data_IF_312320786436
#
_entry.id   IF_312320786436
#
_cell.length_a   1.000
_cell.length_b   1.000
_cell.length_c   1.000
_cell.angle_alpha   90.00
_cell.angle_beta   90.00
_cell.angle_gamma   90.00
#
_symmetry.space_group_name_H-M   'P 1'
#
loop_
_entity.id
_entity.type
_entity.pdbx_description
1 polymer ?
#
# COMPACT_ATOMS: atom_id res chain seq x y z
N UNK A 1 13.71 34.60 24.49
CA UNK A 1 14.15 34.31 22.86
C UNK A 1 14.89 32.85 22.92
N UNK A 2 13.68 32.50 22.76
CA UNK A 2 13.10 31.70 21.45
C UNK A 2 14.14 31.10 20.76
N UNK A 3 13.81 29.42 20.55
CA UNK A 3 13.95 29.16 19.49
C UNK A 3 13.20 27.82 19.32
N UNK A 4 11.79 27.79 19.01
CA UNK A 4 10.64 26.70 18.07
C UNK A 4 11.76 26.70 16.77
N UNK A 5 12.10 25.88 17.01
CA UNK A 5 12.13 24.99 15.24
C UNK A 5 11.04 23.71 15.28
N UNK A 6 10.06 24.56 14.48
CA UNK A 6 8.80 24.09 13.86
C UNK A 6 9.38 23.59 12.26
N UNK A 7 10.07 22.19 12.16
CA UNK A 7 10.10 21.15 10.97
C UNK A 7 8.38 21.71 10.84
N UNK A 8 7.74 22.06 9.70
CA UNK A 8 6.68 21.24 9.12
C UNK A 8 7.24 19.98 8.25
N UNK A 9 6.25 18.97 8.73
CA UNK A 9 6.44 18.02 7.68
C UNK A 9 6.37 18.26 6.01
N UNK A 10 7.41 17.90 5.31
CA UNK A 10 7.20 18.43 4.19
C UNK A 10 6.59 17.16 3.12
N UNK A 11 5.27 18.06 3.20
CA UNK A 11 4.20 17.23 1.83
C UNK A 11 5.46 16.61 0.71
N UNK A 12 5.65 15.27 0.11
CA UNK A 12 6.24 14.68 -0.58
C UNK A 12 5.46 14.35 -1.72
N UNK A 13 5.26 15.45 -3.11
CA UNK A 13 4.52 15.26 -3.93
C UNK A 13 4.50 14.43 -5.57
N UNK A 14 5.97 13.91 -5.18
CA UNK A 14 6.23 12.42 -6.05
C UNK A 14 5.44 10.99 -5.62
N UNK A 15 5.60 10.87 -4.12
CA UNK A 15 4.92 10.05 -3.65
C UNK A 15 3.45 9.88 -4.20
N UNK A 16 3.06 10.94 -3.95
CA UNK A 16 1.08 10.87 -4.37
C UNK A 16 1.47 10.58 -5.89
N UNK A 17 1.94 11.09 -6.29
CA UNK A 17 1.85 11.38 -7.83
C UNK A 17 2.16 9.78 -8.61
N UNK A 18 3.01 8.98 -8.25
CA UNK A 18 3.69 7.89 -8.54
C UNK A 18 2.25 6.64 -8.01
N UNK A 19 1.79 7.11 -6.98
CA UNK A 19 0.13 6.26 -6.06
C UNK A 19 -0.74 6.92 -7.63
N UNK A 20 -1.02 7.86 -7.37
CA UNK A 20 -2.42 8.22 -8.73
C UNK A 20 -1.78 7.47 -10.32
N UNK A 21 -0.52 7.82 -10.62
CA UNK A 21 -0.53 7.03 -11.72
C UNK A 21 -0.21 5.47 -11.89
N UNK A 22 0.03 4.47 -11.10
CA UNK A 22 -0.50 3.23 -10.44
C UNK A 22 -1.45 3.38 -10.98
N UNK A 23 -2.64 3.70 -9.59
CA UNK A 23 -3.90 3.46 -10.03
C UNK A 23 -4.49 3.93 -11.55
N UNK A 24 -4.12 4.84 -12.11
CA UNK A 24 -4.29 5.20 -13.48
C UNK A 24 -4.03 4.25 -14.59
N UNK A 25 -2.72 3.58 -14.37
CA UNK A 25 -2.42 2.29 -15.52
C UNK A 25 -3.20 1.51 -15.46
N UNK A 26 -3.83 1.06 -13.89
CA UNK A 26 -4.06 -0.30 -13.27
C UNK A 26 -5.72 -0.18 -14.40
N UNK A 27 -6.53 1.36 -13.80
CA UNK A 27 -7.91 1.38 -14.68
C UNK A 27 -7.33 0.71 -16.15
N UNK A 28 -6.68 1.79 -16.52
CA UNK A 28 -6.36 1.72 -18.24
C UNK A 28 -6.00 0.23 -19.23
N UNK A 29 -5.04 -0.60 -18.05
CA UNK A 29 -4.09 -1.71 -18.57
C UNK A 29 -4.84 -3.07 -18.14
N UNK A 30 -5.49 -3.36 -17.30
CA UNK A 30 -6.58 -4.38 -16.86
C UNK A 30 -7.44 -4.68 -17.97
N UNK A 31 -7.24 -5.72 -18.87
CA UNK A 31 -7.90 -5.82 -19.46
C UNK A 31 -9.46 -6.80 -18.95
N UNK A 32 -10.75 -6.13 -19.30
CA UNK A 32 -11.91 -6.88 -18.72
C UNK A 32 -12.10 -8.44 -18.72
N UNK A 33 -11.43 -9.17 -20.37
CA UNK A 33 -11.52 -10.44 -20.00
C UNK A 33 -10.48 -11.78 -20.00
N UNK A 34 -9.70 -11.41 -18.59
CA UNK A 34 -9.30 -11.74 -18.17
C UNK A 34 -9.61 -12.09 -16.40
N UNK A 35 -11.57 -11.85 -16.23
CA UNK A 35 -11.82 -11.95 -15.09
C UNK A 35 -12.34 -13.34 -14.64
N UNK A 36 -11.04 -13.99 -13.56
CA UNK A 36 -11.64 -14.71 -13.29
C UNK A 36 -12.45 -14.88 -12.16
N UNK A 37 -12.89 -15.83 -11.73
CA UNK A 37 -13.81 -15.29 -10.73
C UNK A 37 -13.23 -15.13 -9.21
N UNK A 38 -13.73 -14.66 -8.08
CA UNK A 38 -12.82 -14.53 -6.76
C UNK A 38 -12.61 -15.90 -6.05
N UNK A 39 -11.11 -16.13 -5.92
CA UNK A 39 -11.01 -17.69 -5.20
C UNK A 39 -10.20 -17.27 -3.94
N UNK A 40 -10.68 -17.40 -3.01
CA UNK A 40 -10.89 -16.80 -1.31
C UNK A 40 -9.31 -17.71 -1.46
N UNK A 41 -9.00 -19.06 -1.34
CA UNK A 41 -8.08 -19.61 -1.22
C UNK A 41 -6.43 -19.46 -1.93
N UNK A 42 -6.99 -19.05 -3.10
CA UNK A 42 -5.95 -17.80 -3.48
C UNK A 42 -5.48 -17.21 -3.03
N UNK A 43 -6.48 -15.90 -3.14
CA UNK A 43 -6.46 -14.48 -2.62
C UNK A 43 -5.95 -14.67 -0.86
N UNK A 44 -6.23 -15.76 -0.09
CA UNK A 44 -5.73 -16.01 1.60
C UNK A 44 -4.00 -16.36 1.22
N UNK A 45 -3.72 -17.43 0.24
CA UNK A 45 -2.21 -17.69 0.02
C UNK A 45 -1.36 -16.73 0.06
N UNK A 46 -1.53 -15.84 -1.46
CA UNK A 46 -0.92 -14.31 -2.05
C UNK A 46 -1.25 -13.01 -0.68
N UNK A 47 -1.90 -13.33 -0.36
CA UNK A 47 -2.05 -12.62 1.78
C UNK A 47 -0.82 -13.06 2.36
N UNK A 48 -0.57 -14.41 2.64
CA UNK A 48 0.19 -15.41 3.50
C UNK A 48 1.70 -14.62 2.91
N UNK A 49 1.44 -15.01 1.59
CA UNK A 49 3.15 -14.60 0.76
C UNK A 49 3.54 -13.22 0.85
N UNK A 50 2.20 -12.12 1.07
CA UNK A 50 2.76 -10.57 0.81
C UNK A 50 2.80 -10.36 1.97
N UNK A 51 2.44 -10.62 3.24
CA UNK A 51 2.89 -10.46 4.58
C UNK A 51 4.13 -11.12 5.00
N UNK A 52 4.99 -12.20 4.88
CA UNK A 52 5.91 -13.31 4.31
C UNK A 52 7.14 -12.06 3.68
N UNK A 53 6.94 -10.94 2.02
CA UNK A 53 7.48 -10.15 1.47
C UNK A 53 7.87 -9.03 2.34
N UNK A 54 6.57 -8.57 2.85
CA UNK A 54 6.24 -7.54 3.67
C UNK A 54 7.52 -7.13 5.16
N UNK A 55 7.81 -8.22 6.05
CA UNK A 55 8.31 -8.54 6.71
C UNK A 55 9.84 -8.94 5.93
N UNK A 56 9.61 -9.37 5.33
CA UNK A 56 11.59 -9.35 4.61
C UNK A 56 12.00 -8.11 4.35
N UNK A 57 11.07 -7.44 3.88
CA UNK A 57 11.07 -6.05 2.90
C UNK A 57 12.19 -5.44 4.54
N UNK A 58 11.17 -5.22 5.58
CA UNK A 58 11.50 -4.18 6.33
C UNK A 58 12.73 -4.95 7.22
N UNK A 59 12.89 -6.19 7.22
CA UNK A 59 13.85 -6.60 7.79
C UNK A 59 15.54 -5.98 7.22
N UNK A 60 15.13 -6.21 5.78
CA UNK A 60 16.58 -5.45 5.01
C UNK A 60 16.38 -4.20 5.36
N UNK A 61 15.69 -3.56 5.29
CA UNK A 61 15.94 -1.89 5.61
C UNK A 61 16.38 -1.53 7.04
N UNK A 62 16.10 -2.05 7.77
CA UNK A 62 16.51 -2.32 9.02
C UNK A 62 18.32 -2.63 9.52
N UNK A 63 18.61 -3.47 8.41
CA UNK A 63 19.77 -3.80 8.45
C UNK A 63 20.28 -2.71 7.55
N UNK A 64 19.80 -2.18 6.70
CA UNK A 64 20.38 -1.10 6.00
C UNK A 64 20.82 0.43 6.49
N UNK A 65 19.95 0.10 7.22
CA UNK A 65 19.75 1.47 7.93
C UNK A 65 21.31 2.00 9.61
N UNK A 66 21.33 0.11 9.88
CA UNK A 66 22.49 -0.08 10.93
C UNK A 66 23.40 -0.12 9.96
N UNK A 67 23.87 -1.11 8.71
CA UNK A 67 25.22 -0.95 8.37
C UNK A 67 25.04 0.97 8.24
N UNK A 68 24.54 1.47 6.98
CA UNK A 68 24.93 3.43 7.27
C UNK A 68 25.76 3.88 8.79
N UNK A 69 24.63 3.94 9.62
CA UNK A 69 24.99 4.09 10.76
C UNK A 69 26.27 3.20 11.50
N UNK A 70 26.72 2.12 11.22
CA UNK A 70 27.91 1.43 11.89
C UNK A 70 28.99 1.81 11.08
N UNK A 71 29.15 1.57 9.95
CA UNK A 71 30.32 1.29 8.64
C UNK A 71 29.94 1.99 7.09
N UNK A 72 29.00 2.91 7.43
CA UNK A 72 28.60 3.65 5.66
C UNK A 72 28.43 3.65 4.89
N UNK A 73 28.24 1.89 4.38
CA UNK A 73 28.57 1.04 3.68
C UNK A 73 27.24 0.31 3.63
N UNK A 74 26.42 -0.03 2.52
CA UNK A 74 25.41 -0.94 2.41
C UNK A 74 26.14 -2.02 1.43
N UNK A 75 26.32 -3.15 2.09
CA UNK A 75 26.37 -4.25 1.05
C UNK A 75 25.51 -4.23 -0.16
N UNK A 76 26.39 -4.96 -1.29
CA UNK A 76 25.55 -4.99 -2.73
C UNK A 76 24.16 -5.88 -2.52
N UNK A 77 24.59 -6.68 -2.16
CA UNK A 77 23.94 -8.06 -2.27
C UNK A 77 22.49 -8.01 -1.25
N UNK A 78 22.87 -7.00 -0.16
CA UNK A 78 21.53 -6.06 0.70
C UNK A 78 20.90 -5.29 -0.07
N UNK A 79 21.33 -4.78 -1.62
CA UNK A 79 20.74 -3.91 -2.23
C UNK A 79 19.58 -4.75 -3.06
N UNK A 80 20.41 -5.91 -3.86
CA UNK A 80 19.89 -6.95 -4.72
C UNK A 80 18.81 -7.47 -3.95
N UNK A 81 18.40 -7.81 -2.86
CA UNK A 81 18.16 -9.18 -2.22
C UNK A 81 16.72 -7.88 -2.12
N UNK A 82 17.00 -6.31 -1.58
CA UNK A 82 15.79 -5.19 -1.42
C UNK A 82 14.56 -5.10 -3.09
N UNK A 83 15.58 -5.18 -3.94
CA UNK A 83 15.65 -5.13 -4.91
C UNK A 83 14.22 -6.19 -5.62
N UNK A 84 14.74 -7.67 -5.09
CA UNK A 84 14.45 -8.18 -5.93
C UNK A 84 12.70 -8.99 -4.81
N UNK A 85 12.87 -8.55 -3.41
CA UNK A 85 11.77 -8.55 -2.52
C UNK A 85 10.56 -7.63 -3.06
N UNK A 86 11.12 -6.78 -3.13
CA UNK A 86 9.87 -5.49 -4.01
C UNK A 86 9.56 -5.79 -4.90
N UNK A 87 10.57 -6.40 -6.09
CA UNK A 87 9.60 -7.27 -7.08
C UNK A 87 8.22 -8.06 -7.41
N UNK A 88 9.07 -8.91 -6.11
CA UNK A 88 8.04 -9.87 -5.74
C UNK A 88 6.77 -9.75 -5.26
N UNK A 89 6.92 -8.36 -4.47
CA UNK A 89 5.61 -8.20 -3.87
C UNK A 89 5.11 -7.25 -4.85
N UNK A 90 5.20 -6.52 -5.52
CA UNK A 90 4.55 -5.84 -6.98
C UNK A 90 3.96 -6.95 -7.59
N UNK A 91 4.39 -8.36 -7.65
CA UNK A 91 3.57 -9.14 -8.49
C UNK A 91 2.50 -9.95 -7.83
N UNK A 92 2.74 -9.78 -6.68
CA UNK A 92 1.46 -10.55 -5.81
C UNK A 92 0.80 -9.19 -5.30
N UNK A 93 1.14 -7.93 -5.22
CA UNK A 93 -0.15 -7.08 -4.85
C UNK A 93 -0.92 -6.96 -6.26
N UNK A 94 -0.39 -7.04 -7.67
CA UNK A 94 -1.10 -7.23 -8.90
C UNK A 94 -2.20 -8.29 -9.05
N UNK A 95 -1.29 -9.40 -8.21
CA UNK A 95 -2.55 -10.90 -8.37
C UNK A 95 -3.60 -10.04 -7.45
N UNK A 96 -3.30 -9.91 -6.10
CA UNK A 96 -4.63 -9.23 -5.57
C UNK A 96 -5.57 -8.26 -6.04
N UNK A 97 -5.07 -7.37 -6.72
CA UNK A 97 -5.34 -5.99 -7.31
C UNK A 97 -6.40 -7.38 -8.51
N UNK A 98 -6.25 -7.73 -9.10
CA UNK A 98 -6.89 -8.68 -10.24
C UNK A 98 -7.72 -9.71 -9.81
N UNK A 99 -7.75 -10.11 -8.77
CA UNK A 99 -8.55 -11.25 -8.35
C UNK A 99 -9.85 -10.60 -7.76
N UNK A 100 -9.25 -9.65 -7.14
CA UNK A 100 -10.76 -8.54 -6.10
C UNK A 100 -11.78 -7.60 -6.52
N UNK A 101 -10.99 -6.64 -7.40
CA UNK A 101 -11.69 -5.79 -8.37
C UNK A 101 -12.61 -5.76 -9.00
N UNK A 102 -12.79 -6.82 -9.57
CA UNK A 102 -13.56 -7.23 -10.05
C UNK A 102 -14.85 -8.05 -9.89
N UNK A 103 -14.93 -8.83 -8.83
CA UNK A 103 -15.36 -10.11 -8.45
C UNK A 103 -16.26 -9.88 -6.98
N UNK A 104 -15.55 -8.73 -5.94
CA UNK A 104 -16.28 -8.80 -4.39
C UNK A 104 -16.71 -7.39 -4.61
N UNK A 105 -17.89 -7.67 -4.29
CA UNK A 105 -18.95 -6.62 -4.04
C UNK A 105 -18.60 -5.90 -2.58
N UNK A 106 -18.74 -4.73 -2.37
CA UNK A 106 -18.32 -3.64 -1.18
C UNK A 106 -19.63 -3.26 -0.62
N UNK A 107 -19.51 -3.41 0.21
CA UNK A 107 -21.05 -2.78 1.15
C UNK A 107 -19.88 -1.41 1.21
N UNK A 108 -20.60 -0.41 1.34
CA UNK A 108 -20.14 1.22 1.36
C UNK A 108 -20.33 1.48 2.73
N UNK A 109 -19.28 1.74 3.92
CA UNK A 109 -19.18 1.81 5.06
C UNK A 109 -18.90 3.07 5.85
N UNK A 110 -18.46 3.41 6.98
CA UNK A 110 -17.90 4.61 7.59
C UNK A 110 -16.45 4.95 6.87
N UNK A 111 -16.12 6.26 6.71
CA UNK A 111 -14.81 6.38 6.69
C UNK A 111 -13.83 6.27 7.92
N UNK A 112 -12.79 5.58 7.93
CA UNK A 112 -11.95 5.52 9.05
C UNK A 112 -10.92 7.08 9.31
N UNK A 113 -11.37 8.01 8.74
CA UNK A 113 -10.62 9.42 8.81
C UNK A 113 -11.71 10.20 8.69
N UNK A 114 -12.23 10.42 8.08
CA UNK A 114 -13.90 12.06 8.55
C UNK A 114 -14.68 11.21 9.65
N UNK A 115 -15.04 9.91 9.38
CA UNK A 115 -16.28 9.48 9.80
C UNK A 115 -16.91 9.72 9.73
N UNK A 116 -17.40 10.06 8.54
CA UNK A 116 -18.76 10.33 7.34
C UNK A 116 -19.25 8.77 7.12
N UNK A 117 -20.59 8.69 7.97
CA UNK A 117 -21.75 7.15 8.07
C UNK A 117 -20.91 6.54 6.32
N UNK A 118 -21.27 7.31 5.16
CA UNK A 118 -21.03 7.04 3.66
C UNK A 118 -19.40 7.48 3.48
N UNK A 119 -18.85 6.34 2.78
CA UNK A 119 -17.43 6.85 2.10
C UNK A 119 -17.67 7.62 0.75
N UNK A 120 -16.92 8.68 0.30
CA UNK A 120 -17.22 9.29 -0.87
C UNK A 120 -16.77 8.79 -1.79
N UNK A 121 -16.77 8.16 -2.58
CA UNK A 121 -15.81 7.22 -3.60
C UNK A 121 -14.86 6.24 -3.15
N UNK A 122 -15.36 5.37 -2.25
CA UNK A 122 -14.92 4.31 -1.16
C UNK A 122 -13.39 3.80 -1.66
N UNK A 123 -12.55 3.92 -0.88
CA UNK A 123 -11.07 3.13 -1.03
C UNK A 123 -11.12 1.19 0.18
N UNK A 124 -10.82 0.49 -0.50
CA UNK A 124 -10.98 -0.53 0.47
C UNK A 124 -9.49 -1.21 0.48
N UNK A 125 -8.82 -2.07 1.22
CA UNK A 125 -8.25 -2.72 1.74
C UNK A 125 -8.40 -3.88 0.68
N UNK A 126 -7.42 -4.49 0.29
CA UNK A 126 -6.75 -5.79 -0.59
C UNK A 126 -6.76 -6.49 0.67
N UNK A 127 -6.27 -6.67 1.90
CA UNK A 127 -5.91 -7.26 2.53
C UNK A 127 -7.44 -8.14 3.39
N UNK A 128 -7.89 -6.95 3.89
CA UNK A 128 -9.08 -7.54 4.76
C UNK A 128 -10.61 -7.25 4.10
N UNK A 129 -10.46 -6.84 2.38
CA UNK A 129 -11.70 -6.48 1.92
C UNK A 129 -12.51 -5.60 2.56
N UNK A 130 -12.60 -4.61 3.54
CA UNK A 130 -13.22 -3.69 3.74
C UNK A 130 -13.18 -2.28 3.69
N UNK A 131 -13.97 -1.41 3.56
CA UNK A 131 -13.88 -0.25 3.41
C UNK A 131 -12.69 0.85 4.56
N UNK A 132 -12.02 1.10 3.83
CA UNK A 132 -10.96 1.95 4.77
C UNK A 132 -11.07 3.66 5.34
N UNK A 133 -11.59 4.29 3.82
CA UNK A 133 -12.26 5.32 4.21
C UNK A 133 -11.92 6.12 2.24
N UNK A 134 -12.50 7.71 2.66
CA UNK A 134 -13.07 8.05 1.13
C UNK A 134 -11.38 8.37 0.49
N UNK A 135 -11.64 8.40 -0.91
CA UNK A 135 -10.83 8.06 -1.37
C UNK A 135 -9.42 9.61 -1.29
N UNK A 136 -10.25 10.91 -0.97
CA UNK A 136 -9.37 11.88 -0.58
C UNK A 136 -8.70 11.76 0.44
N UNK A 137 -9.38 11.28 1.13
CA UNK A 137 -9.02 10.89 2.73
C UNK A 137 -7.37 10.46 2.83
N UNK A 138 -7.70 9.14 2.47
CA UNK A 138 -6.64 8.13 2.13
C UNK A 138 -5.41 8.51 1.69
N UNK A 139 -5.78 9.26 0.31
CA UNK A 139 -4.25 9.88 -0.54
C UNK A 139 -3.98 11.27 0.47
N UNK A 140 -4.42 11.98 0.92
CA UNK A 140 -3.69 12.84 2.32
C UNK A 140 -3.35 11.90 2.94
N UNK A 141 -4.06 10.88 4.07
CA UNK A 141 -3.41 10.44 4.54
C UNK A 141 -2.05 9.70 3.90
N UNK A 142 -2.04 9.32 3.01
CA UNK A 142 -1.15 8.59 2.24
C UNK A 142 0.36 9.81 2.02
N UNK A 143 -0.16 10.47 1.49
CA UNK A 143 1.09 11.59 1.02
C UNK A 143 1.58 12.02 1.79
N UNK A 144 0.67 12.59 3.14
CA UNK A 144 1.34 12.86 4.61
C UNK A 144 2.05 11.92 5.61
N UNK A 145 2.22 10.77 4.99
CA UNK A 145 3.06 9.74 5.46
C UNK A 145 4.72 9.49 5.64
N UNK A 146 5.27 9.90 6.23
CA UNK A 146 6.97 9.56 6.34
C UNK A 146 7.21 7.88 6.11
N UNK A 147 6.48 7.37 6.55
CA UNK A 147 6.68 5.86 6.96
C UNK A 147 6.71 5.26 5.29
N UNK A 148 7.82 4.22 5.04
CA UNK A 148 7.89 3.78 4.41
C UNK A 148 6.83 2.41 3.86
N UNK A 149 6.11 1.94 5.20
CA UNK A 149 5.36 0.52 5.71
C UNK A 149 3.79 1.78 5.95
N UNK A 150 2.66 1.37 4.97
CA UNK A 150 1.41 1.90 5.68
C UNK A 150 0.77 0.84 6.42
N UNK A 151 0.44 1.33 7.91
CA UNK A 151 -1.07 0.08 8.09
C UNK A 151 -2.89 0.25 7.90
N UNK A 152 -3.19 -0.58 7.23
CA UNK A 152 -4.42 -0.26 7.33
C UNK A 152 -4.92 -0.15 8.28
N UNK A 153 -5.76 1.67 8.14
CA UNK A 153 -6.63 1.41 9.29
C UNK A 153 -7.99 0.91 9.85
N UNK A 154 -8.06 -0.16 9.42
CA UNK A 154 -8.99 -1.29 9.62
C UNK A 154 -8.58 -2.63 10.26
N UNK A 155 -7.42 -3.08 9.61
CA UNK A 155 -6.91 -4.18 10.30
C UNK A 155 -5.82 -4.58 10.72
N UNK A 156 -4.76 -3.33 10.69
CA UNK A 156 -3.61 -2.91 11.21
C UNK A 156 -2.59 -3.85 10.40
N UNK A 157 -2.89 -4.50 9.33
CA UNK A 157 -1.61 -5.13 8.46
C UNK A 157 -1.12 -4.24 7.85
N UNK A 158 0.67 -4.35 7.16
CA UNK A 158 0.97 -3.63 6.70
C UNK A 158 1.07 -4.07 5.43
N UNK A 159 1.69 -2.80 4.72
CA UNK A 159 1.93 -2.71 3.30
C UNK A 159 3.29 -1.40 2.74
N UNK A 160 3.88 -1.78 1.39
CA UNK A 160 4.23 -0.91 1.27
C UNK A 160 4.03 0.75 0.74
N UNK A 161 4.27 2.14 1.28
CA UNK A 161 3.66 3.05 0.92
C UNK A 161 3.63 3.12 -0.63
N UNK A 162 4.99 2.83 -1.53
CA UNK A 162 5.09 2.83 -2.70
C UNK A 162 4.39 2.19 -3.21
N UNK A 163 3.85 1.32 -3.04
CA UNK A 163 2.84 0.15 -3.17
C UNK A 163 1.70 -0.14 -2.26
N UNK A 164 0.35 0.89 -2.12
CA UNK A 164 -0.46 0.64 -0.99
C UNK A 164 -1.49 -0.66 -1.55
N UNK A 165 -1.85 -0.91 -0.29
CA UNK A 165 -2.60 -2.14 -0.75
C UNK A 165 -4.36 -1.90 -0.69
N UNK A 166 -4.52 -0.21 -1.11
CA UNK A 166 -5.60 0.30 -1.13
C UNK A 166 -6.40 0.74 -2.20
N UNK A 167 -7.52 0.47 -2.45
CA UNK A 167 -8.31 0.29 -4.20
C UNK A 167 -9.08 0.94 -3.89
N UNK A 168 -9.73 1.50 -5.44
CA UNK A 168 -11.07 1.73 -5.69
C UNK A 168 -12.29 0.49 -5.45
N UNK A 169 -13.34 0.90 -4.89
CA UNK A 169 -14.81 0.21 -4.66
C UNK A 169 -15.20 0.71 -6.37
N UNK A 170 -15.01 -0.70 -7.36
CA UNK A 170 -16.25 -0.49 -8.02
C UNK A 170 -17.48 -0.67 -7.88
N UNK A 171 -18.02 0.60 -7.53
CA UNK A 171 -19.54 0.20 -7.63
C UNK A 171 -20.51 0.07 -8.26
#
# INVERSE_FOLDING_TARGET
>A
MTNSYTHSPGFCPLLVQEFVDTLEFYKKNIAPELCLPFNAEIHKTDLKYLKNLVDCIEAIMNCKEKCLIETFNIPKDLMKAHELYEKRYKTVHKSLIFTTQQTVQFENDKCAICHEEQSKKPMYCLQCLKVVGCYDCIVDWVGNEESQFLKCLRCQRRCLSSCPTFYFAKM
#
